data_IF_892791968559
#
_entry.id   IF_892791968559
#
_cell.length_a   1.000
_cell.length_b   1.000
_cell.length_c   1.000
_cell.angle_alpha   90.00
_cell.angle_beta   90.00
_cell.angle_gamma   90.00
#
_symmetry.space_group_name_H-M   'P 1'
#
loop_
_entity.id
_entity.type
_entity.pdbx_description
1 polymer ?
#
# COMPACT_ATOMS: atom_id res chain seq x y z
N UNK A 1 2.57 11.73 21.66
CA UNK A 1 0.96 11.47 21.29
C UNK A 1 0.59 12.73 20.32
N UNK A 2 0.64 13.02 19.11
CA UNK A 2 0.15 13.69 17.79
C UNK A 2 -1.18 12.64 17.50
N UNK A 3 -2.46 13.15 17.84
CA UNK A 3 -3.92 12.92 17.76
C UNK A 3 -3.20 13.40 15.86
N UNK A 4 -3.30 12.30 15.43
CA UNK A 4 -3.93 12.10 13.68
C UNK A 4 -5.42 12.56 13.61
N UNK A 5 -6.04 14.08 13.28
CA UNK A 5 -7.30 14.37 13.59
C UNK A 5 -7.89 14.08 11.91
N UNK A 6 -6.94 13.29 11.10
CA UNK A 6 -7.64 13.14 10.06
C UNK A 6 -9.23 12.08 10.09
N UNK A 7 -10.06 12.18 9.56
CA UNK A 7 -11.13 11.55 9.37
C UNK A 7 -11.32 11.44 7.89
N UNK A 8 -11.23 10.25 7.30
CA UNK A 8 -11.26 10.66 5.64
C UNK A 8 -12.67 10.52 5.22
N UNK A 9 -13.49 9.72 6.35
CA UNK A 9 -14.81 9.66 5.46
C UNK A 9 -16.23 10.52 6.34
N UNK A 10 -15.81 11.15 7.09
CA UNK A 10 -16.25 12.03 8.38
C UNK A 10 -17.28 11.41 8.99
N UNK A 11 -17.03 10.08 9.27
CA UNK A 11 -18.32 9.08 10.05
C UNK A 11 -17.95 9.72 11.12
N UNK A 12 -16.81 10.17 11.87
CA UNK A 12 -16.50 10.89 13.51
C UNK A 12 -15.56 9.89 13.96
N UNK A 13 -15.03 9.07 13.08
CA UNK A 13 -14.18 8.29 14.09
C UNK A 13 -12.80 8.10 13.57
N UNK A 14 -11.71 9.00 14.03
CA UNK A 14 -10.42 9.26 13.20
C UNK A 14 -9.48 8.03 11.98
N UNK A 15 -9.25 8.05 11.47
CA UNK A 15 -8.70 7.01 10.75
C UNK A 15 -7.59 6.19 11.09
N UNK A 16 -6.74 7.10 12.15
CA UNK A 16 -6.11 5.54 13.02
C UNK A 16 -6.72 4.54 13.53
N UNK A 17 -7.68 4.88 14.03
CA UNK A 17 -8.85 3.94 14.51
C UNK A 17 -9.83 3.21 14.69
N UNK A 18 -9.95 3.77 12.93
CA UNK A 18 -11.16 3.57 12.37
C UNK A 18 -10.33 1.86 11.27
N UNK A 19 -11.36 1.13 10.86
CA UNK A 19 -11.03 -0.08 10.41
C UNK A 19 -11.46 -0.12 8.91
N UNK A 20 -12.27 0.92 8.62
CA UNK A 20 -12.54 1.10 7.45
C UNK A 20 -12.50 2.46 7.26
N UNK A 21 -11.48 3.20 7.12
CA UNK A 21 -11.30 4.56 6.65
C UNK A 21 -11.90 5.70 5.90
N UNK A 22 -12.12 4.88 4.50
CA UNK A 22 -13.24 5.69 3.47
C UNK A 22 -14.69 4.95 3.48
N UNK A 23 -15.08 4.18 4.40
CA UNK A 23 -16.49 3.48 4.66
C UNK A 23 -16.92 3.26 3.04
N UNK A 24 -16.04 2.44 2.41
CA UNK A 24 -16.22 1.74 0.91
C UNK A 24 -16.72 0.53 1.39
N UNK A 25 -16.77 -0.06 2.97
CA UNK A 25 -16.88 -1.19 3.04
C UNK A 25 -15.90 -1.83 2.96
N UNK A 26 -14.74 -2.07 2.46
CA UNK A 26 -13.47 -3.01 2.30
C UNK A 26 -12.56 -2.31 3.63
N UNK A 27 -12.41 -3.24 4.82
CA UNK A 27 -11.22 -2.93 5.78
C UNK A 27 -9.76 -2.57 5.36
N UNK A 28 -9.39 -1.50 5.79
CA UNK A 28 -7.87 -0.94 5.37
C UNK A 28 -7.05 -2.04 5.84
N UNK A 29 -7.44 -3.10 5.88
CA UNK A 29 -6.05 -4.29 6.49
C UNK A 29 -6.38 -5.16 5.53
N UNK A 30 -7.56 -5.26 4.72
CA UNK A 30 -7.50 -6.11 3.44
C UNK A 30 -6.96 -5.55 2.13
N UNK A 31 -6.96 -4.25 2.31
CA UNK A 31 -6.85 -3.05 1.44
C UNK A 31 -5.46 -3.47 1.37
N UNK A 32 -4.74 -2.97 2.51
CA UNK A 32 -3.33 -3.48 2.38
C UNK A 32 -2.76 -3.88 2.25
N UNK A 33 -3.66 -5.53 2.02
CA UNK A 33 -3.41 -6.89 1.34
C UNK A 33 -2.60 -7.51 2.68
N UNK A 34 -2.64 -7.16 4.02
CA UNK A 34 -2.33 -7.27 5.60
C UNK A 34 -2.84 -8.55 6.03
N UNK A 35 -3.10 -9.68 5.18
CA UNK A 35 -3.85 -10.81 5.60
C UNK A 35 -2.83 -12.25 5.88
N UNK A 36 -3.03 -13.10 6.62
CA UNK A 36 -1.88 -14.17 6.67
C UNK A 36 -1.08 -14.37 7.79
N UNK A 37 -0.27 -14.69 7.51
CA UNK A 37 1.08 -14.93 8.56
C UNK A 37 2.57 -13.89 8.39
N UNK A 38 3.32 -14.19 9.49
CA UNK A 38 4.06 -12.93 9.44
C UNK A 38 5.41 -13.29 8.07
N UNK A 39 5.35 -14.45 7.60
CA UNK A 39 5.82 -14.61 6.25
C UNK A 39 4.91 -14.43 5.11
N UNK A 40 3.81 -13.65 5.02
CA UNK A 40 3.35 -13.45 4.00
C UNK A 40 4.06 -11.77 3.52
N UNK A 41 3.95 -11.58 4.78
CA UNK A 41 5.14 -9.83 4.81
C UNK A 41 6.13 -9.61 4.86
N UNK A 42 7.36 -10.84 5.26
CA UNK A 42 7.97 -10.57 5.64
C UNK A 42 9.31 -11.69 5.11
N UNK A 43 10.06 -11.84 4.34
CA UNK A 43 11.56 -12.56 4.40
C UNK A 43 12.32 -13.23 5.49
N UNK A 44 11.97 -14.63 5.41
CA UNK A 44 12.87 -15.23 7.53
C UNK A 44 13.73 -15.72 6.55
N UNK A 45 14.86 -15.21 7.32
CA UNK A 45 15.97 -16.06 7.17
C UNK A 45 17.28 -16.45 8.27
N UNK A 46 18.06 -17.54 7.75
CA UNK A 46 19.23 -17.56 8.39
C UNK A 46 18.57 -18.22 9.52
N UNK A 47 19.03 -18.22 11.04
CA UNK A 47 18.34 -18.98 11.94
C UNK A 47 16.96 -18.72 12.57
N UNK A 48 16.95 -17.60 12.11
CA UNK A 48 15.31 -16.83 12.20
C UNK A 48 13.65 -17.95 11.63
N UNK A 49 13.00 -17.63 12.96
CA UNK A 49 12.11 -18.81 12.71
C UNK A 49 10.60 -18.03 13.21
N UNK A 50 9.28 -18.52 12.41
CA UNK A 50 7.81 -17.68 12.47
C UNK A 50 7.95 -19.02 14.07
N UNK A 51 7.41 -18.33 15.09
CA UNK A 51 6.64 -19.06 16.38
C UNK A 51 5.77 -18.55 16.61
N UNK A 52 4.85 -19.36 17.37
CA UNK A 52 3.82 -18.75 18.25
C UNK A 52 3.54 -18.83 19.69
N UNK A 53 4.42 -19.13 20.65
CA UNK A 53 4.19 -19.09 22.01
C UNK A 53 4.36 -18.08 22.44
N UNK A 54 4.70 -17.31 23.75
CA UNK A 54 5.49 -16.30 24.51
C UNK A 54 6.34 -17.15 25.01
N UNK A 55 7.56 -16.45 24.83
CA UNK A 55 8.63 -16.54 25.71
C UNK A 55 8.72 -16.23 27.25
N UNK A 56 8.12 -15.35 27.38
CA UNK A 56 7.77 -14.98 29.48
C UNK A 56 7.21 -15.84 29.89
N UNK A 57 6.41 -17.04 29.01
CA UNK A 57 5.45 -18.19 29.51
C UNK A 57 4.07 -18.17 29.72
N UNK A 58 3.75 -16.81 29.78
CA UNK A 58 2.46 -16.66 29.61
C UNK A 58 1.71 -17.44 28.52
N UNK A 59 0.58 -18.17 28.73
CA UNK A 59 -0.42 -18.72 27.76
C UNK A 59 -1.00 -17.85 26.79
N UNK A 60 -0.22 -17.30 25.89
CA UNK A 60 -0.67 -16.64 24.94
C UNK A 60 -0.07 -17.12 23.37
N UNK A 61 -0.50 -16.52 22.26
CA UNK A 61 -0.85 -17.15 21.07
C UNK A 61 -0.42 -15.84 20.14
N UNK A 62 0.76 -15.89 19.40
CA UNK A 62 0.91 -14.39 18.90
C UNK A 62 1.09 -14.76 17.14
N UNK A 63 0.28 -14.34 16.18
CA UNK A 63 0.17 -15.20 14.95
C UNK A 63 1.45 -14.46 14.36
N UNK A 64 1.83 -13.38 14.55
CA UNK A 64 2.85 -12.48 13.94
C UNK A 64 4.32 -12.09 14.46
N UNK A 65 4.84 -13.50 15.27
CA UNK A 65 5.80 -13.21 15.87
C UNK A 65 6.94 -14.15 15.53
N UNK A 66 7.94 -13.54 15.27
CA UNK A 66 9.55 -14.33 14.99
C UNK A 66 10.34 -14.65 16.66
N UNK A 67 11.13 -15.32 16.30
CA UNK A 67 12.40 -15.49 16.86
C UNK A 67 13.66 -15.71 15.74
N UNK A 68 14.41 -14.43 16.23
CA UNK A 68 15.21 -14.30 15.36
C UNK A 68 16.86 -14.89 15.66
N UNK A 69 16.98 -15.09 17.06
CA UNK A 69 17.93 -16.31 17.70
C UNK A 69 17.27 -17.11 18.79
N UNK A 70 17.82 -18.35 18.99
CA UNK A 70 17.03 -18.89 20.05
C UNK A 70 18.21 -18.69 21.39
N UNK A 71 18.16 -18.65 22.38
CA UNK A 71 19.33 -19.00 23.52
C UNK A 71 19.90 -19.93 23.17
N UNK A 72 21.00 -19.76 22.20
CA UNK A 72 21.86 -20.65 21.74
C UNK A 72 23.27 -19.73 21.00
N UNK A 73 24.47 -20.42 21.59
CA UNK A 73 25.42 -19.62 20.80
C UNK A 73 25.59 -19.56 19.60
N UNK A 74 26.64 -18.86 18.98
CA UNK A 74 26.61 -18.47 17.32
C UNK A 74 24.95 -18.22 16.70
N UNK A 75 24.60 -17.38 16.79
CA UNK A 75 22.72 -17.38 16.39
C UNK A 75 22.89 -16.27 15.27
N UNK A 76 22.56 -16.15 14.07
CA UNK A 76 22.07 -14.86 13.31
C UNK A 76 20.47 -15.56 13.18
N UNK A 77 19.79 -14.27 13.68
CA UNK A 77 18.48 -14.87 12.53
C UNK A 77 18.17 -13.08 11.96
N UNK A 78 17.41 -13.07 10.49
CA UNK A 78 16.65 -11.92 10.12
C UNK A 78 15.85 -11.71 9.59
N UNK A 79 15.37 -11.15 8.75
CA UNK A 79 13.77 -10.72 8.79
C UNK A 79 13.62 -9.46 8.10
N UNK A 80 13.52 -9.52 6.65
CA UNK A 80 12.85 -8.56 5.60
C UNK A 80 11.90 -8.39 4.89
N UNK A 81 11.27 -7.46 5.32
CA UNK A 81 9.64 -6.89 4.47
C UNK A 81 10.00 -6.94 3.18
N UNK A 82 8.60 -7.59 2.63
CA UNK A 82 8.85 -8.26 0.91
C UNK A 82 8.45 -6.66 0.27
N UNK A 83 7.64 -5.86 0.96
CA UNK A 83 7.31 -4.47 0.62
C UNK A 83 8.55 -3.18 0.74
N UNK A 84 8.30 -2.02 0.66
CA UNK A 84 9.09 -1.31 0.94
C UNK A 84 8.67 0.09 1.19
N UNK A 85 9.04 0.54 2.38
CA UNK A 85 8.41 1.71 2.91
C UNK A 85 9.24 3.25 2.45
N UNK A 86 8.40 4.35 2.46
CA UNK A 86 9.05 5.73 1.27
C UNK A 86 8.86 6.79 2.39
N UNK A 87 10.57 6.91 2.25
CA UNK A 87 11.38 8.28 3.15
C UNK A 87 10.30 9.80 2.66
N UNK A 88 9.89 9.41 1.21
CA UNK A 88 9.39 11.11 1.10
C UNK A 88 8.04 11.31 1.98
N UNK A 89 7.33 10.36 2.19
CA UNK A 89 6.09 10.34 3.13
C UNK A 89 6.62 10.14 5.15
N UNK A 90 5.88 10.98 6.03
CA UNK A 90 5.89 10.66 7.03
C UNK A 90 5.22 9.08 7.56
N UNK A 91 6.05 8.61 7.87
CA UNK A 91 5.22 6.94 8.69
C UNK A 91 5.62 6.57 9.79
N UNK A 92 4.55 5.95 10.94
CA UNK A 92 5.06 5.08 12.21
C UNK A 92 4.95 3.17 11.76
N UNK A 93 6.28 3.33 12.37
CA UNK A 93 6.68 1.99 12.76
C UNK A 93 6.60 1.64 13.88
N UNK A 94 5.31 0.46 14.02
CA UNK A 94 5.26 -0.34 16.08
C UNK A 94 5.91 -1.76 15.94
N UNK A 95 6.21 -2.21 16.75
CA UNK A 95 6.52 -3.58 17.13
C UNK A 95 7.07 -3.86 18.30
N UNK A 96 7.00 -5.21 18.78
CA UNK A 96 7.23 -5.48 20.64
C UNK A 96 8.34 -6.26 20.17
N UNK A 97 9.50 -5.83 20.86
CA UNK A 97 10.93 -7.07 21.35
C UNK A 97 11.00 -7.23 22.34
N UNK A 98 11.78 -8.38 22.27
CA UNK A 98 11.94 -9.48 23.88
C UNK A 98 12.97 -9.72 23.33
N UNK A 99 13.86 -9.29 24.09
CA UNK A 99 15.30 -9.14 24.66
C UNK A 99 15.96 -10.25 25.18
N UNK A 100 15.23 -11.41 25.71
CA UNK A 100 15.25 -12.22 26.35
C UNK A 100 15.17 -12.29 28.08
N UNK A 101 15.94 -12.70 29.06
CA UNK A 101 16.14 -12.99 30.35
C UNK A 101 17.70 -13.04 31.04
N UNK A 102 18.75 -13.28 29.98
CA UNK A 102 19.90 -13.52 30.61
C UNK A 102 20.56 -12.68 30.46
N UNK A 103 20.67 -11.57 32.10
CA UNK A 103 21.17 -10.07 31.79
C UNK A 103 22.76 -9.96 31.80
N UNK A 104 23.21 -10.14 32.90
CA UNK A 104 25.01 -10.25 32.97
C UNK A 104 24.85 -11.53 32.14
N UNK A 105 25.09 -12.18 31.18
CA UNK A 105 25.27 -13.34 30.17
C UNK A 105 24.56 -13.14 29.14
N UNK A 106 24.05 -12.36 29.25
CA UNK A 106 23.06 -11.99 27.36
C UNK A 106 23.83 -10.98 26.34
N UNK A 107 23.51 -11.10 25.19
CA UNK A 107 23.92 -10.94 23.87
C UNK A 107 22.82 -11.30 22.62
N UNK A 108 23.73 -10.42 21.53
CA UNK A 108 24.20 -9.09 21.23
C UNK A 108 22.89 -7.83 21.24
N UNK A 109 21.83 -8.07 20.88
CA UNK A 109 20.63 -7.75 21.26
C UNK A 109 20.14 -7.61 19.85
N UNK A 110 18.97 -6.54 19.15
CA UNK A 110 17.84 -6.63 18.01
C UNK A 110 18.22 -5.21 17.63
N UNK A 111 18.82 -5.10 15.70
CA UNK A 111 18.53 -4.45 15.38
C UNK A 111 17.18 -3.83 14.57
N UNK A 112 16.27 -2.86 14.12
CA UNK A 112 15.75 -2.68 13.01
C UNK A 112 16.32 -2.04 12.50
N UNK A 113 16.27 -2.11 10.78
CA UNK A 113 17.10 -1.69 9.56
C UNK A 113 16.50 -1.21 8.26
N UNK A 114 16.54 0.26 8.11
CA UNK A 114 15.98 0.59 6.96
C UNK A 114 17.03 0.62 5.91
N UNK A 115 16.77 -0.22 5.06
CA UNK A 115 18.16 -0.50 4.04
C UNK A 115 17.43 -0.45 2.44
N UNK A 116 18.79 0.19 1.26
CA UNK A 116 18.60 -0.14 -0.30
C UNK A 116 19.38 -1.24 -0.58
N UNK A 117 19.97 -2.02 0.09
CA UNK A 117 21.21 -3.12 -0.33
C UNK A 117 20.70 -3.66 -1.22
N UNK A 118 21.79 -3.60 -2.28
CA UNK A 118 21.59 -4.71 -3.31
C UNK A 118 21.22 -5.97 -3.33
N UNK A 119 21.36 -6.53 -2.39
CA UNK A 119 20.72 -8.11 -1.69
C UNK A 119 19.37 -8.34 -1.35
N UNK A 120 19.02 -6.97 -1.28
CA UNK A 120 17.35 -7.12 -0.72
C UNK A 120 17.06 -7.89 0.16
N UNK A 121 15.92 -8.57 -0.18
CA UNK A 121 15.58 -9.89 0.93
C UNK A 121 16.97 -10.60 1.77
N UNK A 122 18.10 -10.21 1.17
CA UNK A 122 19.08 -11.43 1.77
C UNK A 122 20.25 -10.53 2.44
N UNK A 123 20.02 -9.47 2.35
CA UNK A 123 20.95 -8.56 3.21
C UNK A 123 21.41 -8.87 4.16
N UNK A 124 22.70 -8.88 4.68
CA UNK A 124 22.90 -9.54 6.15
C UNK A 124 24.21 -8.32 6.86
N UNK A 125 24.25 -8.49 7.97
CA UNK A 125 25.19 -8.27 8.63
C UNK A 125 26.14 -8.81 9.34
N UNK A 126 27.17 -8.30 9.92
CA UNK A 126 27.95 -9.04 10.75
C UNK A 126 27.77 -9.20 12.46
N UNK A 127 27.89 -10.31 12.66
CA UNK A 127 27.60 -11.11 14.34
C UNK A 127 28.21 -10.07 15.29
N UNK A 128 27.76 -10.64 16.85
CA UNK A 128 28.46 -9.78 17.92
C UNK A 128 28.01 -8.35 17.67
N UNK A 129 28.90 -7.32 18.01
CA UNK A 129 28.76 -5.79 17.84
C UNK A 129 28.32 -5.14 16.63
N UNK A 130 27.95 -6.46 15.75
CA UNK A 130 27.58 -5.74 14.51
C UNK A 130 25.73 -6.11 14.54
N UNK A 131 25.30 -6.88 15.65
CA UNK A 131 23.76 -7.28 15.42
C UNK A 131 22.92 -7.84 14.59
N UNK A 132 24.18 -8.13 13.67
CA UNK A 132 23.74 -8.82 12.33
C UNK A 132 22.95 -7.77 11.50
N UNK A 133 23.52 -6.61 11.95
CA UNK A 133 23.25 -4.85 10.96
C UNK A 133 24.15 -4.66 10.35
N UNK A 134 25.59 -4.06 10.66
CA UNK A 134 26.19 -3.70 10.23
C UNK A 134 27.14 -4.47 9.05
N UNK A 135 27.27 -3.38 8.58
CA UNK A 135 27.57 -4.44 7.29
C UNK A 135 26.70 -4.32 5.77
N UNK A 136 25.69 -4.10 5.94
CA UNK A 136 23.60 -4.26 5.55
C UNK A 136 24.47 -2.60 4.49
N UNK A 137 24.10 -2.38 3.23
CA UNK A 137 24.99 -1.54 2.66
C UNK A 137 23.41 -0.43 2.53
N UNK A 138 23.76 1.02 2.26
CA UNK A 138 22.79 1.52 2.51
C UNK A 138 21.62 1.45 3.23
N UNK A 139 21.91 1.97 4.43
CA UNK A 139 21.18 1.50 5.60
C UNK A 139 21.08 2.53 6.63
N UNK A 140 20.29 2.33 7.75
CA UNK A 140 20.25 2.70 8.94
C UNK A 140 19.58 1.91 9.85
N UNK A 141 20.53 1.50 11.00
CA UNK A 141 20.26 0.97 12.27
C UNK A 141 19.20 1.64 13.12
N UNK A 142 18.46 1.25 13.88
CA UNK A 142 17.66 1.22 15.16
C UNK A 142 18.61 0.63 16.03
N UNK A 143 19.18 0.30 16.93
CA UNK A 143 19.57 -0.69 17.53
C UNK A 143 19.29 -0.90 19.35
N UNK A 144 19.10 -2.21 19.51
CA UNK A 144 18.41 -2.47 20.60
C UNK A 144 19.48 -3.11 21.41
N UNK A 145 20.92 -2.70 21.60
CA UNK A 145 21.93 -3.27 22.09
C UNK A 145 22.16 -3.69 23.71
N UNK A 146 22.34 -4.88 23.81
CA UNK A 146 22.44 -5.79 25.29
C UNK A 146 23.86 -6.26 25.87
N UNK A 147 24.92 -5.61 25.10
CA UNK A 147 25.91 -6.32 25.55
C UNK A 147 27.37 -5.08 25.02
N UNK A 148 27.74 -4.58 26.49
CA UNK A 148 28.36 -3.83 26.49
C UNK A 148 29.93 -4.25 25.79
N UNK A 149 30.37 -4.35 24.35
CA UNK A 149 31.43 -4.65 24.28
C UNK A 149 33.11 -4.21 24.53
N UNK A 150 32.97 -3.18 25.33
CA UNK A 150 33.80 -2.36 26.20
C UNK A 150 35.09 -1.72 25.06
N UNK A 151 35.36 -0.23 25.73
CA UNK A 151 35.79 0.49 25.17
C UNK A 151 37.82 0.20 24.41
N UNK A 152 37.89 -1.07 24.80
CA UNK A 152 39.39 -1.22 24.13
C UNK A 152 39.10 -2.36 22.87
N UNK A 153 38.20 -2.44 22.23
CA UNK A 153 38.74 -3.28 20.93
C UNK A 153 39.51 -2.77 20.00
N UNK A 154 40.92 -3.12 20.52
CA UNK A 154 41.97 -3.18 19.73
C UNK A 154 41.85 -4.67 18.49
N UNK A 155 41.03 -4.80 17.95
CA UNK A 155 41.41 -5.92 16.89
C UNK A 155 40.76 -4.68 15.13
N UNK A 156 42.11 -5.05 14.69
CA UNK A 156 41.55 -4.41 13.48
C UNK A 156 40.95 -5.46 12.07
N UNK A 157 40.18 -5.01 11.01
CA UNK A 157 40.87 -3.71 10.41
C UNK A 157 40.35 -2.76 10.52
N UNK A 158 39.47 -2.32 11.46
CA UNK A 158 39.07 -1.14 11.76
C UNK A 158 39.33 -0.29 12.98
N UNK A 159 40.71 0.40 12.34
CA UNK A 159 41.28 1.13 13.43
C UNK A 159 40.44 2.33 13.53
N UNK A 160 39.46 2.30 14.75
CA UNK A 160 39.28 4.27 15.66
C UNK A 160 37.99 2.88 16.67
N UNK A 161 38.86 3.76 18.56
CA UNK A 161 38.11 3.07 19.32
C UNK A 161 36.57 3.00 19.24
N UNK A 162 35.55 2.43 19.57
CA UNK A 162 34.39 2.14 19.61
C UNK A 162 33.90 3.07 21.16
N UNK A 163 33.60 4.38 20.86
CA UNK A 163 33.37 5.58 22.01
C UNK A 163 32.19 5.44 22.43
N UNK A 164 31.25 4.97 22.16
CA UNK A 164 29.76 5.81 22.72
C UNK A 164 29.01 4.21 22.63
N UNK A 165 29.71 2.97 23.11
CA UNK A 165 29.38 1.77 23.42
C UNK A 165 28.97 1.74 25.54
N UNK A 166 27.97 1.24 25.87
CA UNK A 166 27.80 2.62 27.53
C UNK A 166 27.41 0.68 28.19
N UNK A 167 28.14 0.33 29.27
CA UNK A 167 27.47 -0.64 30.12
C UNK A 167 26.37 -1.06 30.46
N UNK A 168 25.15 0.07 30.43
CA UNK A 168 23.89 -0.35 30.77
C UNK A 168 23.32 -0.86 28.91
N UNK A 169 21.98 -1.19 28.92
CA UNK A 169 21.36 -1.51 27.49
C UNK A 169 21.14 -0.43 26.99
N UNK A 170 21.63 -0.65 25.84
CA UNK A 170 21.53 0.54 24.81
C UNK A 170 20.54 0.82 23.71
N UNK A 171 20.19 2.00 23.23
CA UNK A 171 19.87 2.15 22.16
C UNK A 171 20.82 3.63 21.21
N UNK A 172 20.85 3.44 20.10
CA UNK A 172 21.33 4.78 18.80
C UNK A 172 20.74 4.15 17.79
N UNK A 173 21.51 5.31 16.93
CA UNK A 173 20.76 5.33 15.67
C UNK A 173 22.20 5.08 14.99
N UNK A 174 22.31 4.77 13.71
CA UNK A 174 23.94 4.25 13.13
C UNK A 174 24.17 4.04 11.55
N UNK A 175 24.96 4.42 10.48
CA UNK A 175 25.02 4.15 9.14
C UNK A 175 25.42 2.78 9.49
N UNK A 176 24.92 2.14 8.73
CA UNK A 176 24.75 0.38 8.26
C UNK A 176 26.16 0.08 7.83
N UNK A 177 26.67 1.06 6.65
CA UNK A 177 27.68 0.61 6.20
C UNK A 177 29.04 1.34 6.28
N UNK A 178 28.94 2.24 7.47
CA UNK A 178 30.11 2.94 8.13
C UNK A 178 30.63 2.23 9.23
N UNK A 179 31.35 1.38 9.30
CA UNK A 179 32.26 0.31 10.18
C UNK A 179 32.83 1.36 11.42
N UNK A 180 33.10 2.65 11.25
CA UNK A 180 33.89 3.63 12.23
C UNK A 180 33.09 4.40 13.25
N UNK A 181 33.59 5.24 14.04
CA UNK A 181 33.11 6.18 14.67
C UNK A 181 32.17 7.58 13.85
N UNK A 182 32.27 7.80 12.79
CA UNK A 182 31.93 8.53 11.79
C UNK A 182 30.02 8.27 11.19
N UNK A 183 30.22 6.57 11.65
CA UNK A 183 29.08 5.63 11.70
C UNK A 183 28.03 6.30 12.62
N UNK A 184 28.48 6.54 13.34
CA UNK A 184 27.47 6.95 14.80
C UNK A 184 26.63 8.19 14.41
N UNK A 185 25.37 7.90 14.35
CA UNK A 185 24.52 9.11 14.28
C UNK A 185 23.48 9.96 15.33
N UNK A 186 23.41 9.13 16.42
CA UNK A 186 22.79 9.33 18.15
C UNK A 186 24.19 8.52 19.01
N UNK A 187 24.41 9.20 20.03
CA UNK A 187 25.52 9.15 21.08
C UNK A 187 24.37 7.82 21.52
N UNK A 188 24.61 6.91 22.63
CA UNK A 188 24.13 5.82 23.04
C UNK A 188 23.10 6.69 24.27
N UNK A 189 21.75 6.00 24.49
CA UNK A 189 21.10 6.07 25.28
C UNK A 189 20.91 5.16 26.17
N UNK A 190 20.91 5.16 27.44
CA UNK A 190 20.46 3.93 28.35
C UNK A 190 19.17 3.73 28.52
N UNK A 191 18.70 2.38 28.25
CA UNK A 191 17.61 2.08 28.78
C UNK A 191 17.15 1.07 29.68
N UNK A 192 18.72 1.10 30.34
CA UNK A 192 18.49 0.24 31.95
C UNK A 192 18.69 -1.00 31.67
N UNK A 193 17.77 -2.03 31.88
CA UNK A 193 17.97 -3.39 31.74
C UNK A 193 16.69 -3.80 30.96
N UNK A 194 16.74 -4.02 30.14
CA UNK A 194 15.64 -4.58 28.95
C UNK A 194 15.66 -6.13 28.38
N UNK A 195 16.76 -7.21 29.07
CA UNK A 195 16.68 -8.26 29.33
C UNK A 195 16.21 -8.62 30.22
N UNK A 196 15.05 -8.38 30.93
CA UNK A 196 13.95 -8.56 31.88
C UNK A 196 12.86 -9.43 31.79
N UNK A 197 12.91 -10.26 30.55
CA UNK A 197 11.90 -11.38 30.30
C UNK A 197 10.53 -10.76 30.08
N UNK A 198 10.83 -9.44 29.47
CA UNK A 198 9.28 -8.57 28.96
C UNK A 198 9.36 -8.78 27.91
N UNK A 199 8.03 -7.99 26.89
CA UNK A 199 8.46 -7.41 25.62
C UNK A 199 8.15 -6.14 25.84
N UNK A 200 8.94 -5.55 25.23
CA UNK A 200 9.02 -3.43 25.23
C UNK A 200 8.16 -3.15 23.77
N UNK A 201 7.57 -2.21 23.74
CA UNK A 201 7.23 -1.41 22.74
C UNK A 201 8.65 -0.43 22.09
N UNK A 202 8.05 -0.96 20.70
CA UNK A 202 9.13 0.26 20.29
C UNK A 202 8.42 0.80 18.79
N UNK A 203 8.29 2.02 19.12
CA UNK A 203 7.77 3.26 18.05
C UNK A 203 8.93 3.78 17.13
N UNK A 204 8.77 3.52 16.14
CA UNK A 204 9.76 4.52 15.18
C UNK A 204 9.07 5.17 14.11
N UNK A 205 9.11 6.59 14.26
CA UNK A 205 8.38 7.78 13.24
C UNK A 205 9.62 8.41 13.06
N UNK A 206 8.89 8.59 11.48
CA UNK A 206 9.87 9.81 10.46
C UNK A 206 9.16 10.30 10.08
N UNK A 207 9.25 11.65 10.59
CA UNK A 207 9.14 13.23 10.01
C UNK A 207 9.27 13.45 8.65
N UNK A 208 8.88 13.29 7.26
CA UNK A 208 9.34 13.71 6.27
C UNK A 208 9.17 15.52 6.52
N UNK A 209 8.85 15.98 6.73
CA UNK A 209 8.40 17.70 6.57
C UNK A 209 9.54 17.83 7.44
N UNK A 210 10.10 17.93 8.64
CA UNK A 210 11.54 18.03 9.67
C UNK A 210 12.67 17.16 9.48
N UNK A 211 12.51 16.37 8.27
CA UNK A 211 13.29 15.34 8.18
C UNK A 211 14.09 14.40 9.40
N UNK A 212 13.13 14.28 10.48
CA UNK A 212 13.86 13.98 11.51
C UNK A 212 13.15 12.43 11.71
N UNK A 213 14.44 11.62 12.37
CA UNK A 213 13.81 9.62 12.01
C UNK A 213 13.85 9.76 13.79
N UNK A 214 12.84 8.95 14.94
CA UNK A 214 13.09 9.04 16.22
C UNK A 214 12.72 7.47 16.21
N UNK A 215 13.10 6.90 17.12
CA UNK A 215 12.87 6.17 17.83
C UNK A 215 12.52 5.65 19.56
N UNK A 216 11.47 5.35 19.85
CA UNK A 216 10.90 5.60 21.51
C UNK A 216 11.11 3.99 21.85
N UNK A 217 11.23 3.29 23.14
CA UNK A 217 11.50 1.85 23.50
C UNK A 217 10.48 2.09 25.38
N UNK A 218 8.84 1.30 25.18
CA UNK A 218 9.17 0.98 26.39
C UNK A 218 10.00 0.64 27.25
N UNK A 219 9.45 1.01 29.11
CA UNK A 219 10.66 0.15 29.94
C UNK A 219 9.65 -0.40 31.12
N UNK A 220 8.58 -0.33 30.77
CA UNK A 220 7.06 -0.32 31.24
C UNK A 220 6.17 0.50 31.80
N UNK A 221 4.69 0.10 32.49
CA UNK A 221 3.65 1.15 32.68
C UNK A 221 3.72 2.47 31.69
N UNK A 222 3.25 1.97 30.08
CA UNK A 222 3.98 3.00 29.43
C UNK A 222 4.71 4.53 29.60
N UNK A 223 5.62 4.27 29.91
CA UNK A 223 7.22 4.89 30.40
C UNK A 223 7.94 4.15 29.15
N UNK A 224 8.01 5.56 28.12
CA UNK A 224 9.05 5.28 26.92
C UNK A 224 10.31 6.28 27.11
N UNK A 225 11.25 6.03 26.31
CA UNK A 225 12.78 6.90 26.53
C UNK A 225 12.82 6.90 25.34
N UNK A 226 13.21 8.00 24.67
CA UNK A 226 13.77 7.90 23.15
C UNK A 226 15.29 7.50 23.08
N UNK A 227 15.22 6.32 22.52
CA UNK A 227 16.38 5.83 22.04
C UNK A 227 17.15 6.29 21.03
N UNK A 228 17.08 6.80 20.66
CA UNK A 228 17.69 7.95 19.48
C UNK A 228 17.01 9.15 18.31
N UNK A 229 17.38 9.67 18.10
CA UNK A 229 16.51 10.92 17.57
C UNK A 229 17.65 11.49 16.41
N UNK A 230 17.44 11.85 15.17
CA UNK A 230 18.29 12.37 14.13
C UNK A 230 17.61 13.03 13.23
N UNK A 231 18.39 14.18 12.60
CA UNK A 231 17.31 15.28 11.64
C UNK A 231 18.63 15.13 10.75
N UNK A 232 18.43 14.75 9.88
CA UNK A 232 18.96 14.74 8.47
C UNK A 232 18.64 15.77 7.58
N UNK A 233 19.95 15.46 6.68
CA UNK A 233 19.79 17.04 5.34
C UNK A 233 19.47 16.15 4.55
N UNK A 234 19.65 15.04 4.23
CA UNK A 234 18.98 14.57 3.28
C UNK A 234 19.44 12.83 2.78
N UNK A 235 18.06 12.16 4.13
CA UNK A 235 18.62 10.99 4.06
C UNK A 235 18.74 9.83 3.03
N UNK A 236 18.01 10.40 2.15
CA UNK A 236 17.50 9.75 0.68
C UNK A 236 19.05 9.08 0.21
N UNK A 237 19.76 10.56 0.28
CA UNK A 237 21.03 10.29 -1.08
C UNK A 237 21.80 10.28 -0.06
N UNK A 238 22.29 10.42 1.38
CA UNK A 238 23.14 10.35 2.46
C UNK A 238 23.39 9.04 2.87
N UNK A 239 22.00 8.32 3.11
CA UNK A 239 22.18 6.76 3.34
C UNK A 239 21.30 5.86 2.30
N UNK A 240 20.27 6.33 1.65
CA UNK A 240 19.75 4.99 0.94
C UNK A 240 20.15 5.03 -0.46
N UNK A 241 21.40 5.56 -1.04
CA UNK A 241 22.26 5.65 -2.52
C UNK A 241 20.75 6.77 -3.38
N UNK A 242 19.83 7.61 -2.97
CA UNK A 242 18.75 7.84 -3.69
C UNK A 242 17.80 7.31 -3.66
N UNK A 243 17.28 6.56 -3.23
CA UNK A 243 16.25 5.38 -3.00
C UNK A 243 15.29 5.89 -2.14
N UNK A 244 14.37 6.20 -2.04
CA UNK A 244 13.31 7.42 -1.43
C UNK A 244 12.20 5.60 -0.61
N UNK A 245 12.19 4.51 -1.28
CA UNK A 245 11.37 3.84 -1.25
C UNK A 245 12.45 2.78 -0.51
N UNK A 246 12.44 1.96 0.51
CA UNK A 246 14.08 1.23 1.29
C UNK A 246 13.07 0.11 1.56
N UNK A 247 13.70 -1.04 1.66
CA UNK A 247 13.13 -2.48 2.79
C UNK A 247 13.09 -1.94 4.28
N UNK A 248 12.45 -2.80 4.97
CA UNK A 248 12.91 -2.42 6.58
C UNK A 248 12.79 -3.84 6.70
N UNK A 249 13.52 -4.21 8.06
CA UNK A 249 13.62 -5.73 8.69
C UNK A 249 13.76 -5.36 10.28
N UNK A 250 14.17 -6.77 10.35
CA UNK A 250 14.62 -6.86 11.88
C UNK A 250 16.27 -7.53 11.85
N UNK A 251 17.02 -7.86 12.53
CA UNK A 251 18.33 -8.28 12.63
C UNK A 251 18.45 -8.46 14.28
N UNK A 252 19.01 -9.55 14.69
CA UNK A 252 20.12 -10.25 15.68
C UNK A 252 20.18 -11.21 15.54
N UNK A 253 22.04 -11.24 16.57
CA UNK A 253 22.94 -12.11 16.42
C UNK A 253 23.04 -12.78 18.38
N UNK A 254 23.62 -13.76 18.35
CA UNK A 254 24.41 -14.20 19.79
C UNK A 254 25.41 -14.68 19.14
N UNK A 255 26.62 -14.20 20.42
CA UNK A 255 28.07 -14.82 20.21
C UNK A 255 28.37 -16.12 21.25
N UNK A 256 29.29 -15.87 22.18
CA UNK A 256 29.56 -16.53 23.39
C UNK A 256 28.41 -16.30 24.32
N UNK A 257 28.34 -15.39 24.56
CA UNK A 257 26.41 -14.37 25.16
C UNK A 257 25.80 -14.62 24.55
N UNK A 258 24.09 -15.22 25.15
CA UNK A 258 23.29 -15.21 24.33
C UNK A 258 21.95 -15.04 25.08
N UNK A 259 20.69 -14.46 23.96
CA UNK A 259 19.30 -14.78 24.66
C UNK A 259 18.46 -14.82 23.66
N UNK A 260 17.06 -15.31 23.84
CA UNK A 260 15.82 -15.80 23.13
C UNK A 260 15.54 -14.42 22.88
N UNK A 261 16.03 -14.31 21.67
CA UNK A 261 15.58 -12.51 20.54
C UNK A 261 14.63 -12.98 20.01
N UNK A 262 13.44 -12.01 20.20
CA UNK A 262 12.17 -12.29 19.47
C UNK A 262 11.54 -11.11 19.43
N UNK A 263 10.91 -10.42 18.30
CA UNK A 263 9.94 -9.47 17.85
C UNK A 263 8.71 -10.21 17.30
N UNK A 264 7.70 -8.93 17.36
CA UNK A 264 6.15 -9.45 17.04
C UNK A 264 5.56 -8.19 16.45
N UNK A 265 4.39 -8.38 16.18
CA UNK A 265 3.54 -7.21 15.73
C UNK A 265 2.06 -7.45 16.65
N UNK A 266 1.50 -6.60 16.99
CA UNK A 266 0.52 -7.34 18.30
C UNK A 266 -0.65 -6.62 16.76
N UNK A 267 -0.52 -5.97 16.13
CA UNK A 267 -1.63 -5.59 15.09
C UNK A 267 -1.17 -5.26 13.61
N UNK A 268 -0.77 -6.09 12.88
CA UNK A 268 0.16 -5.86 11.51
C UNK A 268 -0.35 -5.05 10.78
N UNK A 269 -1.70 -5.07 10.75
CA UNK A 269 -2.48 -3.83 9.91
C UNK A 269 -2.11 -2.60 9.87
N UNK A 270 -2.42 -1.85 11.53
CA UNK A 270 -1.67 -0.89 12.47
C UNK A 270 -0.43 -0.82 11.96
N UNK A 271 0.36 -1.47 12.88
CA UNK A 271 1.30 -1.69 13.02
C UNK A 271 2.64 -1.76 11.81
N UNK A 272 2.07 -2.30 10.69
CA UNK A 272 3.18 -1.99 9.21
C UNK A 272 3.03 -0.66 8.40
N UNK A 273 4.04 -0.20 8.19
CA UNK A 273 3.70 1.50 7.58
C UNK A 273 3.81 1.44 6.14
N UNK A 274 3.49 0.16 5.47
CA UNK A 274 3.29 -0.14 4.40
C UNK A 274 1.95 0.32 3.43
N UNK A 275 1.76 1.64 2.53
CA UNK A 275 0.58 1.97 2.22
C UNK A 275 0.75 0.73 0.31
N UNK A 276 -0.41 0.49 0.14
CA UNK A 276 -0.44 -0.08 -1.33
C UNK A 276 -1.05 1.09 -2.28
N UNK A 277 -1.04 1.08 -3.30
CA UNK A 277 -1.47 2.38 -4.06
C UNK A 277 -1.68 1.78 -5.87
N UNK A 278 -2.58 0.86 -5.91
CA UNK A 278 -2.76 -0.35 -7.26
C UNK A 278 -2.78 0.12 -8.52
N UNK A 279 -3.06 1.78 -8.49
CA UNK A 279 -3.10 2.58 -10.00
C UNK A 279 -2.03 2.82 -9.71
N UNK A 280 -1.40 3.93 -8.96
CA UNK A 280 -0.10 4.61 -8.89
C UNK A 280 -0.80 6.41 -8.73
N UNK A 281 -1.61 6.10 -8.42
CA UNK A 281 -2.23 7.95 -8.26
C UNK A 281 -2.21 8.77 -7.37
N UNK A 282 -1.36 8.17 -6.16
CA UNK A 282 -0.74 8.58 -4.89
C UNK A 282 -1.80 8.88 -3.87
N UNK A 283 -2.85 7.72 -3.84
CA UNK A 283 -4.01 7.57 -2.81
C UNK A 283 -3.77 6.29 -2.33
N UNK A 284 -3.51 6.17 -1.12
CA UNK A 284 -3.57 4.59 -0.63
C UNK A 284 -4.68 4.02 -0.66
N UNK A 285 -4.68 2.95 -1.00
CA UNK A 285 -6.10 2.21 -1.63
C UNK A 285 -7.12 2.27 -0.24
N UNK A 286 -6.66 1.96 0.60
CA UNK A 286 -7.23 2.41 2.08
C UNK A 286 -8.18 3.25 2.34
N UNK A 287 -7.81 4.66 1.55
CA UNK A 287 -8.59 5.75 1.37
C UNK A 287 -8.94 5.89 0.04
N UNK A 288 -8.97 5.25 -1.12
CA UNK A 288 -9.43 5.21 -2.30
C UNK A 288 -10.34 4.61 -2.65
N UNK A 289 -11.71 5.34 -3.10
CA UNK A 289 -12.98 4.47 -3.04
C UNK A 289 -13.02 4.04 -5.11
N UNK A 290 -11.77 4.05 -5.72
CA UNK A 290 -11.82 3.06 -7.09
C UNK A 290 -9.85 2.85 -7.02
N UNK A 291 -9.90 1.93 -6.17
CA UNK A 291 -8.13 1.38 -6.05
C UNK A 291 -7.50 0.88 -7.53
N UNK A 292 -8.49 0.47 -8.15
CA UNK A 292 -7.72 0.60 -9.60
C UNK A 292 -7.61 1.43 -11.07
N UNK A 293 -8.41 2.41 -10.63
CA UNK A 293 -9.19 3.31 -11.42
C UNK A 293 -9.92 3.24 -13.15
N UNK A 294 -10.70 2.09 -12.70
CA UNK A 294 -11.41 1.38 -13.73
C UNK A 294 -12.99 2.37 -13.98
N UNK A 295 -13.19 3.04 -12.67
CA UNK A 295 -14.71 3.48 -12.69
C UNK A 295 -15.66 3.09 -12.39
N UNK A 296 -15.31 1.76 -11.53
CA UNK A 296 -16.19 1.23 -10.71
C UNK A 296 -15.52 1.73 -8.93
N UNK A 297 -16.88 1.78 -8.36
CA UNK A 297 -15.92 2.21 -6.90
C UNK A 297 -15.65 0.86 -5.90
N UNK A 298 -15.16 0.84 -5.30
CA UNK A 298 -14.69 -0.41 -4.35
C UNK A 298 -15.62 -0.94 -3.86
N UNK A 299 -16.14 -0.26 -3.18
CA UNK A 299 -17.85 -0.37 -2.24
C UNK A 299 -18.33 -1.80 -3.40
N UNK A 300 -18.52 -1.57 -4.39
CA UNK A 300 -19.34 -1.99 -5.13
C UNK A 300 -18.24 -3.64 -5.90
N UNK A 301 -17.44 -3.11 -5.80
CA UNK A 301 -16.33 -4.62 -6.54
C UNK A 301 -15.66 -5.47 -5.46
N UNK A 302 -15.98 -5.32 -3.59
CA UNK A 302 -15.68 -5.92 -2.98
C UNK A 302 -16.82 -7.16 -2.40
N UNK A 303 -16.10 -8.05 -2.32
CA UNK A 303 -16.70 -9.52 -1.59
C UNK A 303 -18.54 -9.39 -1.63
N UNK A 304 -18.71 -8.31 -1.14
CA UNK A 304 -20.77 -8.59 -0.28
C UNK A 304 -21.52 -8.13 -1.87
N UNK A 305 -22.94 -8.07 -1.88
CA UNK A 305 -23.54 -7.81 -2.92
C UNK A 305 -24.13 -5.94 -2.59
N UNK A 306 -23.19 -4.99 -2.58
CA UNK A 306 -23.07 -4.19 -2.40
C UNK A 306 -24.23 -3.01 -3.52
N UNK A 307 -24.30 -2.66 -3.74
CA UNK A 307 -25.61 -2.08 -4.97
C UNK A 307 -25.40 -0.97 -5.29
N UNK A 308 -25.67 -0.25 -6.28
CA UNK A 308 -25.89 1.04 -6.46
C UNK A 308 -26.71 2.23 -5.71
N UNK A 309 -27.45 1.76 -5.15
CA UNK A 309 -28.60 1.99 -4.50
C UNK A 309 -28.43 1.97 -2.81
N UNK A 310 -27.19 1.73 -2.23
CA UNK A 310 -27.06 1.74 -1.35
C UNK A 310 -25.07 2.14 -1.15
N UNK A 311 -24.99 3.22 -1.86
CA UNK A 311 -24.07 3.87 -1.97
C UNK A 311 -24.54 5.31 -2.68
N UNK A 312 -23.11 6.48 -1.92
CA UNK A 312 -23.03 7.77 -2.34
C UNK A 312 -22.71 8.18 -4.02
N UNK A 313 -22.78 9.21 -4.55
CA UNK A 313 -22.44 9.36 -5.75
C UNK A 313 -20.90 9.43 -5.86
N UNK A 314 -20.50 9.26 -4.79
CA UNK A 314 -18.73 9.16 -4.42
C UNK A 314 -18.38 8.30 -4.57
N UNK A 315 -18.74 6.87 -4.24
CA UNK A 315 -18.59 5.64 -4.31
C UNK A 315 -18.46 5.03 -2.42
N UNK A 316 -18.90 5.80 -1.83
CA UNK A 316 -19.15 5.55 -0.02
C UNK A 316 -20.13 4.49 -0.07
N UNK A 317 -20.50 3.71 0.42
CA UNK A 317 -21.52 3.57 1.43
C UNK A 317 -22.63 4.86 2.01
N UNK A 318 -23.36 4.48 1.54
CA UNK A 318 -24.53 5.73 2.55
C UNK A 318 -24.91 5.19 3.62
N UNK A 319 -23.76 5.59 4.75
CA UNK A 319 -24.17 4.92 6.23
C UNK A 319 -25.58 5.49 6.55
N UNK A 320 -25.87 6.68 6.28
CA UNK A 320 -27.03 7.34 6.85
C UNK A 320 -28.21 6.54 6.58
N UNK A 321 -28.54 6.01 5.38
CA UNK A 321 -29.58 5.28 4.85
C UNK A 321 -29.44 3.73 4.90
N UNK A 322 -27.91 3.69 5.21
CA UNK A 322 -28.21 1.86 5.22
C UNK A 322 -27.40 1.47 7.39
N UNK A 323 -27.80 2.16 7.87
CA UNK A 323 -28.02 1.75 8.98
C UNK A 323 -26.85 1.82 10.06
N UNK A 324 -25.80 2.97 9.56
CA UNK A 324 -24.88 3.88 10.08
C UNK A 324 -23.39 2.49 9.76
N UNK A 325 -22.64 3.00 11.05
CA UNK A 325 -21.28 2.53 11.25
C UNK A 325 -21.43 1.52 12.67
N UNK A 326 -20.78 0.67 12.68
CA UNK A 326 -19.99 -0.39 14.22
C UNK A 326 -19.27 0.31 14.82
N UNK A 327 -18.90 0.21 16.27
CA UNK A 327 -18.23 0.63 16.99
C UNK A 327 -16.66 0.65 16.66
N UNK A 328 -16.52 0.54 15.24
CA UNK A 328 -15.32 0.50 14.74
C UNK A 328 -14.42 0.71 13.60
N UNK A 329 -16.23 1.62 13.19
CA UNK A 329 -16.09 2.50 11.77
C UNK A 329 -16.59 1.71 10.71
N UNK A 330 -16.98 0.19 10.80
CA UNK A 330 -17.15 -0.60 9.75
C UNK A 330 -19.25 -0.17 8.90
N UNK A 331 -19.43 0.29 7.62
CA UNK A 331 -20.54 0.05 7.12
C UNK A 331 -21.71 -1.14 7.92
N UNK A 332 -22.17 -0.86 8.78
CA UNK A 332 -23.27 -1.82 9.17
C UNK A 332 -24.33 -2.89 8.50
N UNK A 333 -24.26 -2.32 6.83
CA UNK A 333 -24.95 -2.91 6.17
C UNK A 333 -23.75 -4.47 5.52
N UNK A 334 -22.57 -4.43 5.29
CA UNK A 334 -21.86 -5.73 5.12
C UNK A 334 -21.38 -6.25 6.38
N UNK A 335 -22.12 -6.17 7.15
CA UNK A 335 -21.81 -7.14 8.46
C UNK A 335 -22.85 -8.15 8.47
N UNK A 336 -22.53 -9.05 9.31
CA UNK A 336 -23.35 -10.04 10.12
C UNK A 336 -24.86 -10.04 9.88
N UNK A 337 -25.37 -10.84 8.73
CA UNK A 337 -27.02 -10.54 8.84
C UNK A 337 -27.63 -9.41 7.95
N UNK A 338 -27.01 -8.24 7.86
CA UNK A 338 -26.99 -7.40 7.33
C UNK A 338 -27.65 -7.42 5.61
N UNK A 339 -28.24 -6.27 4.80
CA UNK A 339 -28.62 -6.51 3.13
C UNK A 339 -27.42 -6.80 2.07
N UNK A 340 -26.19 -6.62 2.49
CA UNK A 340 -25.57 -7.05 1.76
C UNK A 340 -24.55 -7.79 2.16
N UNK A 341 -24.42 -8.43 3.33
CA UNK A 341 -23.48 -9.38 3.70
C UNK A 341 -24.07 -10.72 2.61
N UNK A 342 -22.69 -11.87 1.99
CA UNK A 342 -23.57 -12.58 1.97
C UNK A 342 -22.42 -14.07 2.28
N UNK A 343 -21.25 -13.49 3.37
CA UNK A 343 -20.42 -14.62 3.60
C UNK A 343 -20.25 -15.14 5.52
N UNK A 344 -21.46 -14.15 6.09
CA UNK A 344 -21.38 -14.22 7.54
C UNK A 344 -20.34 -13.63 8.35
N UNK A 345 -19.19 -12.39 7.85
CA UNK A 345 -18.40 -12.01 8.11
C UNK A 345 -18.97 -10.60 8.70
N UNK A 346 -17.96 -10.12 9.30
CA UNK A 346 -17.88 -8.74 9.06
C UNK A 346 -17.01 -7.51 8.29
N UNK A 347 -17.60 -6.85 7.37
CA UNK A 347 -17.47 -6.09 6.35
C UNK A 347 -16.96 -7.11 4.99
N UNK A 348 -16.61 -6.22 3.54
CA UNK A 348 -16.36 -7.03 2.61
C UNK A 348 -15.45 -7.07 2.35
N UNK A 349 -14.95 -8.28 1.56
CA UNK A 349 -13.60 -9.03 1.40
C UNK A 349 -13.30 -7.75 0.17
N UNK A 350 -12.00 -8.44 -0.48
CA UNK A 350 -11.15 -7.13 -1.09
C UNK A 350 -11.70 -7.85 -2.92
N UNK A 351 -13.07 -8.53 -3.13
CA UNK A 351 -13.59 -9.12 -4.46
C UNK A 351 -12.57 -8.58 -5.40
N UNK A 352 -12.83 -7.68 -6.53
CA UNK A 352 -12.44 -7.12 -7.56
C UNK A 352 -11.75 -5.55 -7.91
N UNK A 353 -11.78 -4.91 -6.30
CA UNK A 353 -11.50 -3.72 -6.51
C UNK A 353 -9.69 -3.34 -6.69
N UNK A 354 -8.92 -4.20 -7.32
CA UNK A 354 -7.84 -4.38 -7.40
C UNK A 354 -7.35 -4.97 -8.45
N UNK A 355 -8.24 -4.96 -9.47
CA UNK A 355 -8.28 -5.47 -10.86
C UNK A 355 -9.10 -5.07 -11.86
N UNK A 356 -8.23 -4.09 -12.46
CA UNK A 356 -8.73 -2.81 -13.64
C UNK A 356 -9.83 -3.33 -14.77
N UNK A 357 -9.39 -4.61 -14.87
CA UNK A 357 -10.17 -5.55 -16.16
C UNK A 357 -11.49 -5.96 -15.50
N UNK A 358 -11.65 -6.34 -14.53
CA UNK A 358 -13.05 -6.40 -13.85
C UNK A 358 -13.79 -5.38 -13.34
N UNK A 359 -14.70 -4.86 -13.79
CA UNK A 359 -15.91 -3.98 -13.11
C UNK A 359 -16.65 -4.24 -13.03
N UNK A 360 -16.86 -5.20 -11.56
CA UNK A 360 -18.20 -5.38 -11.08
C UNK A 360 -19.88 -5.52 -10.95
N UNK A 361 -19.97 -5.48 -12.49
CA UNK A 361 -21.50 -4.61 -12.67
C UNK A 361 -21.12 -3.27 -12.77
N UNK A 362 -20.55 -2.52 -12.63
CA UNK A 362 -20.16 -1.07 -12.81
C UNK A 362 -20.30 -0.72 -14.47
N UNK A 363 -19.89 -1.76 -15.04
CA UNK A 363 -19.69 -1.09 -16.77
C UNK A 363 -21.17 -1.21 -17.18
N UNK A 364 -21.87 -0.43 -17.68
CA UNK A 364 -22.58 -0.30 -18.53
C UNK A 364 -22.91 -1.26 -19.94
N UNK A 365 -22.69 -2.69 -19.18
CA UNK A 365 -22.71 -2.78 -21.07
C UNK A 365 -24.01 -3.54 -21.39
N UNK A 366 -24.62 -3.13 -22.73
CA UNK A 366 -25.64 -3.34 -23.32
C UNK A 366 -25.65 -4.50 -23.45
N UNK A 367 -26.47 -5.46 -22.96
CA UNK A 367 -26.38 -7.51 -23.57
C UNK A 367 -26.46 -7.52 -24.65
N UNK A 368 -25.62 -7.95 -25.87
CA UNK A 368 -26.17 -7.79 -27.29
C UNK A 368 -27.75 -8.41 -27.31
N UNK A 369 -28.51 -7.65 -28.44
CA UNK A 369 -29.76 -7.60 -28.24
C UNK A 369 -29.97 -9.19 -28.97
N UNK A 370 -30.53 -10.28 -28.81
CA UNK A 370 -30.31 -11.90 -28.90
C UNK A 370 -31.23 -11.99 -29.80
N UNK A 371 -32.15 -11.16 -29.25
CA UNK A 371 -33.99 -11.46 -30.06
C UNK A 371 -33.81 -10.07 -31.15
N UNK A 372 -34.82 -10.23 -32.07
CA UNK A 372 -35.01 -9.36 -33.17
C UNK A 372 -34.43 -9.61 -34.82
N UNK A 373 -34.52 -8.28 -35.45
CA UNK A 373 -34.22 -8.36 -36.43
C UNK A 373 -32.84 -8.20 -37.02
N UNK A 374 -31.75 -8.83 -36.92
CA UNK A 374 -30.46 -9.13 -37.64
C UNK A 374 -30.01 -8.32 -38.43
N UNK A 375 -29.85 -7.16 -38.49
CA UNK A 375 -29.52 -6.01 -39.66
C UNK A 375 -28.06 -6.34 -39.80
N UNK A 376 -27.66 -6.48 -41.23
CA UNK A 376 -26.92 -6.69 -42.00
C UNK A 376 -25.80 -5.03 -41.31
N UNK A 377 -24.21 -5.14 -41.18
CA UNK A 377 -23.87 -3.53 -40.31
C UNK A 377 -23.11 -3.12 -41.91
N UNK A 378 -23.75 -2.39 -42.34
CA UNK A 378 -23.47 -1.61 -43.96
C UNK A 378 -22.22 -0.77 -43.95
N UNK A 379 -21.74 -0.69 -43.05
CA UNK A 379 -20.92 0.32 -42.89
C UNK A 379 -19.58 -0.07 -41.71
N UNK A 380 -18.66 -0.21 -42.32
CA UNK A 380 -17.33 -0.68 -41.49
C UNK A 380 -15.96 -0.08 -41.72
N UNK A 381 -14.85 0.43 -40.54
CA UNK A 381 -13.20 0.37 -41.00
C UNK A 381 -12.91 -0.91 -40.42
N UNK A 382 -12.13 -1.35 -41.51
CA UNK A 382 -10.97 -2.18 -41.63
C UNK A 382 -9.59 -2.26 -41.75
N UNK A 383 -8.55 -2.68 -40.81
CA UNK A 383 -6.89 -2.59 -41.45
C UNK A 383 -6.49 -3.90 -42.03
N UNK A 384 -7.68 -5.23 -41.91
CA UNK A 384 -7.00 -6.05 -42.30
C UNK A 384 -7.71 -6.43 -43.91
N UNK A 385 -8.06 -5.24 -44.75
CA UNK A 385 -8.83 -5.31 -46.02
C UNK A 385 -9.93 -6.08 -45.83
N UNK A 386 -10.73 -6.11 -45.46
CA UNK A 386 -11.82 -7.05 -45.33
C UNK A 386 -12.91 -6.22 -46.44
N UNK A 387 -12.77 -5.36 -45.78
CA UNK A 387 -13.97 -4.26 -46.73
C UNK A 387 -13.99 -4.62 -47.94
N UNK A 388 -15.40 -5.02 -48.65
CA UNK A 388 -15.40 -5.32 -50.16
C UNK A 388 -16.44 -4.62 -50.75
N UNK A 389 -16.68 -4.16 -51.88
CA UNK A 389 -17.70 -3.39 -52.58
C UNK A 389 -18.20 -4.63 -53.24
N UNK A 390 -20.00 -4.54 -52.76
CA UNK A 390 -20.80 -5.57 -53.44
C UNK A 390 -20.76 -7.02 -52.89
N UNK A 391 -20.34 -6.76 -51.44
CA UNK A 391 -20.20 -8.77 -51.07
C UNK A 391 -20.90 -8.41 -49.71
N UNK A 392 -22.44 -8.88 -49.93
CA UNK A 392 -23.11 -9.10 -49.11
C UNK A 392 -22.95 -10.01 -47.90
N UNK A 393 -22.09 -11.14 -48.30
CA UNK A 393 -22.38 -12.32 -47.31
C UNK A 393 -21.13 -12.22 -46.06
N UNK A 394 -19.87 -11.14 -46.72
CA UNK A 394 -18.51 -10.47 -46.37
C UNK A 394 -18.31 -9.60 -44.99
N UNK A 395 -17.66 -9.17 -44.33
CA UNK A 395 -18.04 -8.36 -43.61
C UNK A 395 -17.62 -6.93 -44.32
N UNK A 396 -18.29 -5.98 -43.50
CA UNK A 396 -18.75 -5.76 -42.50
C UNK A 396 -20.25 -6.39 -42.29
N UNK A 397 -20.84 -6.22 -43.39
CA UNK A 397 -22.68 -7.44 -43.73
C UNK A 397 -22.54 -8.49 -42.94
N UNK A 398 -21.74 -9.51 -42.74
CA UNK A 398 -21.64 -10.59 -41.88
C UNK A 398 -21.76 -10.21 -40.30
N UNK A 399 -21.56 -9.14 -39.67
CA UNK A 399 -21.41 -8.32 -38.76
C UNK A 399 -23.61 -8.24 -38.87
N UNK A 400 -23.89 -8.79 -37.29
CA UNK A 400 -25.29 -7.81 -37.42
C UNK A 400 -25.49 -7.18 -36.36
N UNK A 401 -26.73 -6.76 -36.15
CA UNK A 401 -27.24 -5.62 -34.63
C UNK A 401 -26.38 -4.31 -34.59
N UNK A 402 -25.61 -3.53 -35.30
CA UNK A 402 -24.64 -2.64 -35.01
C UNK A 402 -24.92 -1.81 -36.65
N UNK A 403 -24.46 -0.55 -36.39
CA UNK A 403 -24.71 0.85 -36.95
C UNK A 403 -23.31 1.24 -37.82
N UNK A 404 -22.20 0.14 -37.18
CA UNK A 404 -21.08 0.11 -37.65
C UNK A 404 -20.10 -0.66 -37.06
N UNK A 405 -18.87 -1.29 -38.04
CA UNK A 405 -17.79 -2.44 -37.27
C UNK A 405 -16.64 -2.04 -37.56
N UNK A 406 -15.53 -1.49 -36.62
CA UNK A 406 -14.39 -1.40 -36.18
C UNK A 406 -13.55 -2.79 -36.02
N UNK A 407 -12.54 -3.08 -37.02
CA UNK A 407 -11.66 -3.92 -37.15
C UNK A 407 -10.36 -3.87 -36.81
N UNK A 408 -9.57 -4.12 -36.66
CA UNK A 408 -8.26 -4.33 -35.99
C UNK A 408 -7.40 -5.35 -35.55
N UNK A 409 -6.52 -6.13 -35.53
CA UNK A 409 -5.57 -6.75 -35.05
C UNK A 409 -4.15 -6.50 -33.85
N UNK A 410 -3.80 -4.79 -34.56
CA UNK A 410 -2.74 -4.72 -33.56
C UNK A 410 -2.92 -2.79 -33.60
N UNK A 411 -4.15 -2.45 -34.07
CA UNK A 411 -4.08 -1.03 -34.17
C UNK A 411 -5.31 -0.66 -33.27
N UNK A 412 -5.08 0.93 -32.34
CA UNK A 412 -6.41 1.53 -32.08
C UNK A 412 -7.01 2.32 -32.67
N UNK A 413 -8.57 2.07 -33.09
CA UNK A 413 -9.14 3.22 -33.65
C UNK A 413 -8.26 4.84 -32.84
N UNK A 414 -7.37 5.44 -33.61
CA UNK A 414 -7.22 6.88 -33.21
C UNK A 414 -7.99 7.64 -33.99
N UNK A 415 -8.41 9.29 -33.05
CA UNK A 415 -9.62 10.49 -33.33
C UNK A 415 -8.10 11.21 -33.46
N UNK A 416 -8.58 12.22 -34.64
CA UNK A 416 -7.76 13.01 -35.21
C UNK A 416 -8.05 14.17 -33.30
N UNK A 417 -6.71 14.76 -32.75
CA UNK A 417 -6.40 15.02 -31.64
C UNK A 417 -6.50 16.95 -31.85
N UNK A 418 -7.16 17.23 -31.65
CA UNK A 418 -7.42 19.03 -31.84
C UNK A 418 -6.58 19.75 -30.21
N UNK A 419 -5.62 20.84 -30.61
CA UNK A 419 -5.05 21.39 -29.11
C UNK A 419 -6.69 22.30 -28.45
N UNK A 420 -7.33 22.96 -29.17
CA UNK A 420 -7.79 23.61 -28.22
C UNK A 420 -9.53 23.32 -28.90
N UNK A 421 -10.55 23.91 -27.78
CA UNK A 421 -11.74 24.00 -28.47
C UNK A 421 -12.22 24.66 -28.99
N UNK A 422 -11.75 26.18 -29.39
CA UNK A 422 -11.81 26.69 -30.38
C UNK A 422 -11.58 26.77 -31.62
N UNK A 423 -10.40 26.19 -31.74
CA UNK A 423 -9.95 25.12 -33.09
C UNK A 423 -11.26 24.40 -33.58
N UNK A 424 -11.62 23.21 -32.69
CA UNK A 424 -12.70 22.24 -32.70
C UNK A 424 -13.99 22.92 -33.50
N UNK A 425 -14.46 24.02 -32.73
CA UNK A 425 -15.48 25.20 -33.13
C UNK A 425 -15.63 25.88 -34.60
N UNK A 426 -14.34 25.56 -34.66
CA UNK A 426 -13.32 26.53 -35.85
C UNK A 426 -13.69 25.63 -37.07
N UNK A 427 -13.88 24.07 -37.02
CA UNK A 427 -13.90 23.25 -38.83
C UNK A 427 -15.24 24.08 -39.36
N UNK A 428 -14.80 24.18 -40.79
CA UNK A 428 -15.48 25.21 -41.54
C UNK A 428 -16.76 24.15 -41.99
N UNK A 429 -16.77 22.79 -42.08
CA UNK A 429 -18.31 22.23 -42.62
C UNK A 429 -18.22 20.93 -41.74
N UNK A 430 -18.28 20.93 -40.44
CA UNK A 430 -18.51 19.79 -39.86
C UNK A 430 -19.62 18.58 -40.15
N UNK A 431 -19.52 17.33 -40.63
CA UNK A 431 -20.17 16.45 -40.47
C UNK A 431 -21.24 16.22 -39.41
N UNK A 432 -22.58 15.60 -39.47
CA UNK A 432 -23.06 14.40 -38.78
C UNK A 432 -22.33 13.28 -38.02
N UNK A 433 -22.09 13.24 -36.47
CA UNK A 433 -21.32 12.15 -36.62
C UNK A 433 -19.62 12.20 -36.72
N UNK A 434 -19.23 13.45 -37.08
CA UNK A 434 -17.56 13.87 -37.32
C UNK A 434 -17.05 13.36 -35.50
N UNK A 435 -16.25 12.94 -35.24
CA UNK A 435 -15.45 12.53 -33.92
C UNK A 435 -14.54 13.25 -34.02
N UNK A 436 -14.29 14.24 -33.06
CA UNK A 436 -12.56 14.30 -32.68
C UNK A 436 -12.26 14.48 -31.15
N UNK A 437 -10.86 13.97 -30.87
CA UNK A 437 -10.28 14.59 -29.33
C UNK A 437 -10.01 16.49 -28.86
N UNK A 438 -10.75 16.35 -27.94
CA UNK A 438 -10.22 18.00 -27.73
C UNK A 438 -9.24 17.85 -26.60
N UNK A 439 -8.23 18.40 -27.06
CA UNK A 439 -7.31 18.11 -25.68
C UNK A 439 -7.48 19.23 -24.52
N UNK A 440 -8.01 20.62 -25.02
CA UNK A 440 -8.13 21.49 -23.74
C UNK A 440 -9.29 20.98 -22.91
N UNK A 441 -10.25 20.59 -23.55
CA UNK A 441 -11.22 19.77 -23.25
C UNK A 441 -11.08 18.57 -22.48
N UNK A 442 -10.39 17.83 -22.96
CA UNK A 442 -10.10 16.12 -22.18
C UNK A 442 -11.21 15.25 -22.29
N UNK A 443 -11.98 15.80 -23.37
CA UNK A 443 -13.07 15.35 -24.19
C UNK A 443 -12.88 14.44 -25.82
N UNK A 444 -13.48 13.51 -25.86
CA UNK A 444 -14.12 12.79 -27.36
C UNK A 444 -14.81 13.72 -27.72
N UNK A 445 -15.34 14.42 -28.69
CA UNK A 445 -16.87 15.32 -29.03
C UNK A 445 -16.87 14.84 -30.46
N UNK A 446 -18.27 15.04 -30.51
CA UNK A 446 -18.55 14.54 -31.38
C UNK A 446 -19.86 15.40 -32.45
N UNK A 447 -20.15 15.77 -33.28
CA UNK A 447 -20.81 16.95 -33.99
C UNK A 447 -22.24 16.28 -34.27
N UNK A 448 -23.07 17.00 -33.47
CA UNK A 448 -24.77 16.54 -33.27
C UNK A 448 -25.18 17.44 -34.01
N UNK A 449 -26.63 17.33 -35.46
CA UNK A 449 -26.99 18.97 -36.02
C UNK A 449 -28.49 18.79 -34.66
N UNK A 450 -28.86 20.25 -34.59
CA UNK A 450 -29.66 20.18 -33.54
C UNK A 450 -31.09 19.83 -34.08
N UNK A 451 -30.99 19.40 -35.43
CA UNK A 451 -32.19 18.82 -36.01
C UNK A 451 -32.06 17.83 -37.44
N UNK A 452 -32.03 17.18 -36.88
CA UNK A 452 -32.40 15.74 -38.54
C UNK A 452 -32.32 16.04 -39.02
N UNK A 453 -33.96 16.64 -39.37
CA UNK A 453 -34.45 17.15 -40.29
C UNK A 453 -34.70 18.00 -41.22
N UNK A 454 -33.88 18.98 -40.46
CA UNK A 454 -33.73 19.77 -41.39
C UNK A 454 -31.59 20.41 -40.66
N UNK A 455 -30.70 20.03 -41.66
CA UNK A 455 -29.63 20.27 -41.14
C UNK A 455 -29.25 21.84 -41.55
N UNK A 456 -30.28 22.80 -42.18
CA UNK A 456 -30.04 23.86 -42.27
C UNK A 456 -29.61 25.01 -41.04
N UNK A 457 -30.13 24.55 -39.77
CA UNK A 457 -29.99 24.92 -38.39
C UNK A 457 -28.53 24.58 -38.08
N UNK A 458 -27.89 23.86 -38.78
CA UNK A 458 -27.02 24.09 -37.75
C UNK A 458 -26.67 22.94 -36.93
N UNK A 459 -25.38 22.72 -36.23
CA UNK A 459 -24.88 21.48 -35.34
C UNK A 459 -24.49 22.18 -34.22
N UNK A 460 -23.83 21.29 -33.40
CA UNK A 460 -22.67 21.70 -32.41
C UNK A 460 -22.04 20.65 -31.57
N UNK A 461 -20.45 20.33 -31.32
CA UNK A 461 -19.81 19.96 -30.84
C UNK A 461 -20.30 19.49 -29.86
N UNK A 462 -20.47 17.95 -29.21
CA UNK A 462 -20.78 17.85 -27.99
C UNK A 462 -19.95 16.65 -27.65
N UNK A 463 -19.33 17.08 -25.76
CA UNK A 463 -18.15 16.52 -25.97
C UNK A 463 -19.36 14.79 -24.58
N UNK A 464 -18.62 13.66 -25.69
CA UNK A 464 -19.09 12.46 -25.21
C UNK A 464 -19.05 12.60 -23.31
N UNK A 465 -19.23 13.11 -22.52
CA UNK A 465 -19.08 13.65 -20.95
C UNK A 465 -19.83 12.33 -19.95
N UNK A 466 -20.60 11.28 -20.78
CA UNK A 466 -21.54 10.35 -20.53
C UNK A 466 -21.76 9.09 -21.15
N UNK A 467 -20.98 8.28 -20.07
CA UNK A 467 -21.43 6.40 -20.49
C UNK A 467 -23.07 6.59 -20.84
N UNK A 468 -23.21 6.22 -22.76
CA UNK A 468 -24.61 6.50 -23.09
C UNK A 468 -24.61 5.11 -22.38
N UNK A 469 -26.24 4.94 -21.38
CA UNK A 469 -26.77 3.46 -20.85
C UNK A 469 -28.18 4.07 -21.14
N UNK A 470 -28.53 3.28 -21.98
CA UNK A 470 -30.24 3.12 -22.80
C UNK A 470 -30.67 2.06 -21.80
N UNK A 471 -31.58 2.42 -21.35
CA UNK A 471 -32.96 1.57 -20.83
C UNK A 471 -32.61 0.66 -19.61
N UNK A 472 -31.80 0.88 -18.90
CA UNK A 472 -32.23 0.19 -17.20
C UNK A 472 -32.64 1.50 -16.50
N UNK A 473 -33.85 1.46 -15.41
CA UNK A 473 -34.45 2.31 -15.31
C UNK A 473 -34.08 3.18 -13.96
N UNK A 474 -32.28 3.51 -13.82
CA UNK A 474 -31.97 3.25 -12.41
C UNK A 474 -31.00 4.56 -12.27
N UNK A 475 -31.55 5.59 -13.53
CA UNK A 475 -31.02 7.17 -13.08
C UNK A 475 -32.11 7.59 -13.82
N UNK A 476 -33.30 8.47 -13.02
CA UNK A 476 -34.01 9.42 -13.86
C UNK A 476 -33.43 10.40 -13.31
N UNK A 477 -33.22 11.45 -13.91
CA UNK A 477 -32.85 13.56 -13.25
C UNK A 477 -33.19 13.63 -11.83
#
# INVERSE_FOLDING_TARGET
MHAQTTDTDGDGIPDVTDVDSDNDGIPDCVERGVTGNMTDKFSVNSDAVQVYDDPTGTPATYQYQVQLTPNENNKRGQIWSRSTIDFANSFTLTFQAYLGKNDGSGADGIAAVFHNDPDGINATGVDGYGIGAIGIKYGIILELDTYYNGKNWNTPPLGDVILDDIEEDHGMIRDSDDYTQTGIITPAVSLGNIEDNKWHNVIITWNATTKTLKYEVELGNNTYITAGEATFTDIVRDYFNGASKVRFGYTASTGGLTNDQRIKFVDLCRDFPDELDTDGDGIPDHLDLDSDNDGCPDSLEGGDNVTPQMILPNGRIDIANQGGIDSNGVPVIVNPGHAADVDGQVAQGIGASKDKYVTAGCACLKDPQTTGNALPVNFGITSLGRAKSNDTTGWPMARKGAWMALEAQSKGFVVNRIPTTAEVEGIANPQQGMMVYDQEAKCLKIYVLSNTANPAEGGKWKCLQYKACPDNSFMTP
#
